data_IF_766073981215
#
_entry.id   IF_766073981215
#
_cell.length_a   1.000
_cell.length_b   1.000
_cell.length_c   1.000
_cell.angle_alpha   90.00
_cell.angle_beta   90.00
_cell.angle_gamma   90.00
#
_symmetry.space_group_name_H-M   'P 1'
#
loop_
_entity.id
_entity.type
_entity.pdbx_description
1 polymer ?
#
# COMPACT_ATOMS: atom_id res chain seq x y z
N UNK A 1 14.85 -6.98 0.87
CA UNK A 1 14.43 -7.32 2.23
C UNK A 1 12.90 -6.26 2.67
N UNK A 2 12.13 -5.60 1.65
CA UNK A 2 10.80 -5.12 1.19
C UNK A 2 10.20 -6.21 1.17
N UNK A 3 10.58 -6.97 0.34
CA UNK A 3 9.58 -8.33 -0.08
C UNK A 3 9.36 -9.30 1.35
N UNK A 4 10.78 -9.61 1.82
CA UNK A 4 10.96 -10.70 2.88
C UNK A 4 10.03 -10.11 4.45
N UNK A 5 9.76 -8.37 4.23
CA UNK A 5 8.44 -7.94 5.78
C UNK A 5 7.59 -8.32 4.78
N UNK A 6 7.17 -8.61 3.69
CA UNK A 6 5.19 -8.55 3.65
C UNK A 6 5.14 -10.12 3.65
N UNK A 7 6.75 -10.98 3.06
CA UNK A 7 6.20 -12.40 3.43
C UNK A 7 6.03 -12.80 4.69
N UNK A 8 6.67 -12.08 5.79
CA UNK A 8 6.63 -12.64 7.53
C UNK A 8 5.37 -12.15 7.91
N UNK A 9 4.24 -10.99 6.65
CA UNK A 9 3.14 -11.07 6.92
C UNK A 9 2.32 -11.75 6.06
N UNK A 10 2.42 -12.49 5.94
CA UNK A 10 1.14 -13.29 5.04
C UNK A 10 1.01 -12.62 3.45
N UNK A 11 1.79 -11.58 2.91
CA UNK A 11 1.35 -10.26 2.17
C UNK A 11 0.19 -9.80 2.43
N UNK A 12 -0.54 -9.90 3.41
CA UNK A 12 -1.35 -9.56 4.45
C UNK A 12 -2.91 -10.15 3.21
N UNK A 13 -2.79 -11.59 2.89
CA UNK A 13 -4.04 -11.98 2.39
C UNK A 13 -5.02 -11.87 3.47
N UNK A 14 -5.94 -11.44 3.01
CA UNK A 14 -7.45 -11.52 3.95
C UNK A 14 -7.38 -10.50 4.75
N UNK A 15 -6.45 -9.72 4.57
CA UNK A 15 -6.77 -8.30 6.08
C UNK A 15 -7.62 -7.50 5.66
N UNK A 16 -8.32 -6.78 6.05
CA UNK A 16 -8.93 -5.98 5.30
C UNK A 16 -8.50 -4.37 5.55
N UNK A 17 -8.89 -3.61 4.31
CA UNK A 17 -8.15 -2.23 4.53
C UNK A 17 -9.15 -1.35 5.01
N UNK A 18 -8.87 -0.48 6.21
CA UNK A 18 -9.67 0.38 7.07
C UNK A 18 -9.70 1.75 6.76
N UNK A 19 -8.18 1.85 6.09
CA UNK A 19 -7.53 3.44 6.23
C UNK A 19 -6.64 3.82 5.27
N UNK A 20 -6.75 5.07 4.90
CA UNK A 20 -5.78 5.49 3.92
C UNK A 20 -5.53 6.53 4.40
N UNK A 21 -4.42 6.92 4.95
CA UNK A 21 -3.58 8.58 5.32
C UNK A 21 -2.68 8.69 4.75
N UNK A 22 -2.82 9.81 4.08
CA UNK A 22 -1.77 10.79 3.50
C UNK A 22 -0.75 11.88 4.44
N UNK A 23 -0.09 11.46 4.33
CA UNK A 23 1.04 12.52 5.62
C UNK A 23 1.26 13.88 4.94
N UNK A 24 1.83 14.54 5.95
CA UNK A 24 2.27 15.91 5.36
C UNK A 24 2.75 15.91 3.79
N UNK A 25 2.07 17.21 3.58
CA UNK A 25 2.43 17.73 2.46
C UNK A 25 4.41 18.16 2.14
N UNK A 26 5.07 17.55 2.78
CA UNK A 26 6.31 17.63 2.55
C UNK A 26 7.39 16.46 2.00
N UNK A 27 8.73 16.32 2.26
CA UNK A 27 9.15 15.21 1.39
C UNK A 27 9.89 14.83 2.97
N UNK A 28 10.35 13.97 2.93
CA UNK A 28 9.54 12.75 2.02
C UNK A 28 8.36 12.35 2.72
N UNK A 29 7.81 12.58 1.86
CA UNK A 29 5.86 11.90 1.66
C UNK A 29 5.97 10.77 2.03
N UNK A 30 4.55 10.65 2.88
CA UNK A 30 4.33 9.14 3.21
C UNK A 30 2.57 9.69 2.95
N UNK A 31 2.78 7.35 3.07
CA UNK A 31 1.03 6.63 3.17
C UNK A 31 1.04 5.58 3.81
N UNK A 32 0.37 5.76 4.70
CA UNK A 32 -0.20 4.74 5.51
C UNK A 32 -1.70 4.06 5.30
N UNK A 33 -1.35 2.72 4.81
CA UNK A 33 -3.06 2.09 5.28
C UNK A 33 -2.75 1.51 6.31
N UNK A 34 -3.75 1.74 6.93
CA UNK A 34 -4.47 0.63 8.01
C UNK A 34 -4.95 -0.36 7.63
N UNK A 35 -4.59 -1.75 8.35
CA UNK A 35 -5.10 -2.84 8.03
C UNK A 35 -5.44 -3.81 9.04
N UNK A 36 -6.49 -4.45 8.79
CA UNK A 36 -6.56 -5.60 9.98
C UNK A 36 -7.21 -6.76 9.67
N UNK A 37 -6.99 -8.06 10.91
CA UNK A 37 -7.36 -9.34 10.53
C UNK A 37 -7.71 -9.74 11.98
N UNK A 38 -9.12 -9.89 12.35
CA UNK A 38 -9.81 -10.28 13.38
C UNK A 38 -9.47 -9.27 14.55
N UNK A 39 -8.65 -9.34 15.63
CA UNK A 39 -8.34 -8.30 16.41
C UNK A 39 -6.90 -7.58 16.51
N UNK A 40 -6.73 -8.58 14.92
CA UNK A 40 -5.11 -7.59 14.68
C UNK A 40 -5.06 -6.87 14.15
N UNK A 41 -4.14 -5.20 14.38
CA UNK A 41 -4.49 -3.74 13.66
C UNK A 41 -2.82 -4.22 13.44
N UNK A 42 -2.75 -3.23 11.96
CA UNK A 42 -0.90 -2.80 11.57
C UNK A 42 -1.32 -1.64 10.96
N UNK A 43 -0.52 -0.69 10.46
CA UNK A 43 -0.39 0.60 9.92
C UNK A 43 0.97 0.13 9.10
N UNK A 44 0.72 0.08 8.16
CA UNK A 44 2.17 -0.08 6.90
C UNK A 44 2.26 1.16 6.15
N UNK A 45 3.26 1.48 6.55
CA UNK A 45 3.99 3.02 5.85
C UNK A 45 4.69 3.08 4.99
N UNK A 46 4.34 3.66 3.38
CA UNK A 46 4.81 3.99 2.29
C UNK A 46 5.84 5.27 2.79
N UNK A 47 7.12 5.29 2.55
CA UNK A 47 7.89 6.15 2.81
C UNK A 47 8.50 6.65 1.92
N UNK A 48 8.91 8.19 1.23
CA UNK A 48 9.22 8.58 0.36
C UNK A 48 8.19 8.25 -0.83
N UNK A 49 7.40 8.67 -0.63
CA UNK A 49 6.34 8.12 -2.01
C UNK A 49 6.27 9.29 -2.92
N UNK A 50 5.75 9.15 -4.30
CA UNK A 50 6.71 9.79 -5.22
C UNK A 50 5.26 9.94 -6.13
N UNK A 51 4.25 8.84 -5.94
CA UNK A 51 3.33 8.66 -6.67
C UNK A 51 2.03 7.81 -6.08
N UNK A 52 0.58 7.80 -5.57
CA UNK A 52 0.08 6.96 -5.41
C UNK A 52 -1.13 6.47 -6.57
N UNK A 53 -2.21 5.72 -6.52
CA UNK A 53 -3.22 5.94 -7.06
C UNK A 53 -4.12 4.86 -6.60
N UNK A 54 -5.06 5.09 -6.10
CA UNK A 54 -6.08 4.71 -5.61
C UNK A 54 -7.53 4.53 -6.40
N UNK A 55 -8.10 2.46 -6.22
CA UNK A 55 -9.17 2.69 -7.45
C UNK A 55 -10.24 1.79 -6.61
N UNK A 56 -11.67 2.28 -6.23
CA UNK A 56 -12.34 1.16 -5.98
C UNK A 56 -12.61 0.73 -4.46
N UNK A 57 -12.19 2.01 -4.03
CA UNK A 57 -12.34 2.30 -2.03
C UNK A 57 -13.67 1.97 -2.19
N UNK A 58 -14.01 0.76 -1.32
CA UNK A 58 -15.53 0.72 -1.06
C UNK A 58 -15.49 0.35 0.69
N UNK A 59 -16.49 -0.34 1.08
CA UNK A 59 -16.95 -0.66 2.62
C UNK A 59 -16.12 -1.63 3.07
N UNK A 60 -16.09 -2.67 2.34
CA UNK A 60 -15.31 -4.23 2.67
C UNK A 60 -13.68 -4.60 2.37
N UNK A 61 -13.27 -3.49 1.21
CA UNK A 61 -11.94 -3.65 1.19
C UNK A 61 -11.34 -5.13 1.09
N UNK A 62 -10.90 -6.22 1.28
CA UNK A 62 -10.13 -7.02 1.57
C UNK A 62 -9.19 -7.19 0.39
N UNK A 63 -8.03 -7.31 1.41
CA UNK A 63 -6.63 -7.54 0.34
C UNK A 63 -6.63 -8.89 0.29
N UNK A 64 -6.59 -9.25 -0.95
CA UNK A 64 -6.09 -10.58 -2.10
C UNK A 64 -4.39 -10.59 -1.62
N UNK A 65 -3.71 -9.53 -1.76
CA UNK A 65 -1.71 -9.33 -1.61
C UNK A 65 -1.57 -7.98 -2.07
N UNK A 66 -0.33 -7.37 -0.83
CA UNK A 66 0.43 -6.31 -1.15
C UNK A 66 2.05 -6.93 -1.70
N UNK A 67 1.97 -6.84 -2.92
CA UNK A 67 3.27 -7.30 -3.09
C UNK A 67 4.54 -5.81 -4.02
N UNK A 68 5.66 -6.17 -3.85
CA UNK A 68 6.56 -4.84 -4.36
C UNK A 68 6.61 -5.78 -6.22
N UNK A 69 6.03 -4.98 -7.33
CA UNK A 69 5.84 -5.62 -8.40
C UNK A 69 7.18 -5.00 -9.19
N UNK A 70 8.58 -5.90 -9.45
CA UNK A 70 9.43 -5.57 -10.91
C UNK A 70 8.91 -5.54 -11.97
N UNK A 71 9.93 -4.74 -13.10
CA UNK A 71 9.60 -4.73 -14.58
C UNK A 71 9.34 -6.60 -14.99
N UNK A 72 10.33 -7.24 -14.38
CA UNK A 72 10.42 -9.03 -14.71
C UNK A 72 8.92 -9.56 -14.22
N UNK A 73 7.90 -8.62 -13.47
CA UNK A 73 6.80 -9.72 -13.11
C UNK A 73 5.86 -9.53 -13.97
N UNK A 74 4.56 -10.19 -14.21
CA UNK A 74 3.83 -10.48 -15.58
C UNK A 74 2.62 -9.51 -14.63
N UNK A 75 2.65 -9.03 -13.67
CA UNK A 75 1.93 -7.89 -12.97
C UNK A 75 2.39 -6.79 -13.17
N UNK A 76 3.55 -6.21 -13.50
CA UNK A 76 4.07 -5.20 -13.37
C UNK A 76 3.62 -3.85 -14.40
N UNK A 77 2.82 -4.78 -15.62
CA UNK A 77 2.34 -3.40 -16.32
C UNK A 77 1.02 -3.37 -16.54
N UNK A 78 0.04 -3.75 -15.51
CA UNK A 78 -1.32 -3.24 -14.73
C UNK A 78 -0.76 -2.38 -13.75
N UNK A 79 0.10 -2.83 -12.85
CA UNK A 79 0.85 -1.95 -11.55
C UNK A 79 1.39 -0.80 -11.85
N UNK A 80 2.02 -0.78 -13.40
CA UNK A 80 2.20 0.63 -13.53
C UNK A 80 0.96 1.24 -14.38
N UNK A 81 0.20 0.78 -15.16
CA UNK A 81 -0.73 1.61 -15.94
C UNK A 81 -1.60 2.30 -14.77
N UNK A 82 -1.84 1.32 -13.41
CA UNK A 82 -3.06 2.04 -12.33
C UNK A 82 -2.30 3.52 -11.89
N UNK A 83 -0.50 3.25 -11.94
CA UNK A 83 -0.13 4.24 -11.20
C UNK A 83 -0.30 5.44 -12.03
N UNK A 84 -0.01 4.98 -13.38
CA UNK A 84 -0.14 6.32 -14.30
C UNK A 84 -1.26 7.25 -14.21
N UNK A 85 -2.38 6.59 -13.05
CA UNK A 85 -3.40 7.47 -13.24
C UNK A 85 -3.09 8.22 -11.64
N UNK A 86 -2.62 8.34 -11.00
CA UNK A 86 -1.91 9.20 -10.01
C UNK A 86 -1.05 10.38 -10.24
N UNK A 87 -1.44 11.41 -9.28
CA UNK A 87 -0.92 12.50 -9.38
C UNK A 87 0.72 12.36 -8.55
N UNK A 88 1.39 12.67 -9.52
CA UNK A 88 2.82 13.33 -9.21
C UNK A 88 3.50 14.66 -9.14
N UNK A 89 3.48 14.64 -7.97
CA UNK A 89 4.31 16.19 -7.14
C UNK A 89 6.04 16.18 -7.53
N UNK A 90 6.56 15.23 -8.28
CA UNK A 90 7.65 15.30 -8.70
C UNK A 90 8.17 14.23 -9.45
N UNK A 91 8.87 15.13 -10.33
CA UNK A 91 9.82 13.96 -11.65
C UNK A 91 10.88 13.11 -11.07
N UNK A 92 11.09 12.88 -9.90
CA UNK A 92 11.71 12.08 -8.81
C UNK A 92 11.07 10.32 -9.21
N UNK A 93 11.35 9.52 -9.49
CA UNK A 93 11.27 8.14 -9.14
C UNK A 93 11.53 7.63 -7.98
N UNK A 94 10.56 7.08 -7.37
CA UNK A 94 10.98 6.31 -6.22
C UNK A 94 11.79 4.62 -6.39
N UNK A 95 12.30 4.13 -5.62
CA UNK A 95 13.14 2.56 -5.99
C UNK A 95 11.99 1.80 -5.83
N UNK A 96 10.92 1.63 -5.53
CA UNK A 96 9.62 0.31 -5.20
C UNK A 96 8.53 1.19 -6.12
N UNK A 97 7.71 0.02 -6.64
CA UNK A 97 6.41 -0.15 -7.12
C UNK A 97 5.34 -1.09 -6.21
N UNK A 98 4.97 -0.86 -5.42
CA UNK A 98 4.16 -1.84 -4.79
C UNK A 98 2.33 -1.88 -5.38
N UNK A 99 1.91 -2.85 -5.38
CA UNK A 99 0.52 -2.90 -5.50
C UNK A 99 -0.33 -3.85 -4.35
N UNK A 100 -1.29 -3.52 -4.25
CA UNK A 100 -2.08 -4.06 -3.12
C UNK A 100 -3.54 -4.75 -4.52
N UNK A 101 -3.88 -5.85 -4.25
CA UNK A 101 -4.38 -6.46 -5.01
C UNK A 101 -6.06 -6.56 -4.14
N UNK A 102 -6.91 -6.47 -4.63
CA UNK A 102 -7.98 -6.76 -4.38
C UNK A 102 -8.90 -8.20 -4.23
N UNK A 103 -9.24 -8.95 -3.29
CA UNK A 103 -10.64 -9.70 -3.29
C UNK A 103 -11.32 -8.99 -3.97
N UNK A 104 -11.97 -8.11 -2.86
CA UNK A 104 -13.08 -7.29 -2.51
C UNK A 104 -12.32 -6.03 -2.79
N UNK A 105 -12.95 -4.61 -3.58
CA UNK A 105 -13.06 -3.20 -3.01
C UNK A 105 -11.47 -2.77 -3.97
N UNK A 106 -10.66 -1.91 -2.70
CA UNK A 106 -10.13 -0.88 -2.96
C UNK A 106 -8.56 -1.95 -3.78
N UNK A 107 -7.96 -1.43 -5.07
CA UNK A 107 -6.79 -1.59 -5.44
C UNK A 107 -6.15 -0.63 -5.35
N UNK A 108 -4.61 -0.33 -5.29
CA UNK A 108 -3.71 0.52 -4.80
C UNK A 108 -2.68 0.34 -5.89
N UNK A 109 -1.66 1.30 -6.37
CA UNK A 109 -0.62 0.71 -6.98
C UNK A 109 0.44 2.17 -6.10
N UNK A 110 1.61 2.43 -5.61
CA UNK A 110 2.06 3.38 -4.67
C UNK A 110 3.73 2.66 -4.96
N UNK A 111 3.95 4.54 -5.63
CA UNK A 111 5.35 4.38 -5.98
C UNK A 111 6.35 4.78 -4.41
N UNK A 112 7.21 4.14 -4.12
CA UNK A 112 8.03 4.96 -2.58
C UNK A 112 9.36 4.12 -2.67
N UNK A 113 9.96 4.79 -1.44
CA UNK A 113 11.47 4.33 -1.35
C UNK A 113 11.64 2.79 -0.40
N UNK A 114 10.66 3.23 0.51
CA UNK A 114 10.27 1.84 1.64
C UNK A 114 9.45 1.68 2.25
N UNK A 115 9.00 0.55 3.03
CA UNK A 115 8.02 -0.08 3.66
C UNK A 115 8.29 -0.01 5.40
N UNK A 116 7.31 0.17 6.09
CA UNK A 116 7.72 -0.50 7.63
C UNK A 116 6.45 -0.44 7.76
N UNK A 117 6.35 -1.89 8.90
CA UNK A 117 4.86 -2.11 9.04
C UNK A 117 5.25 -1.46 10.97
N UNK A 118 4.11 -1.23 11.81
CA UNK A 118 4.04 -1.39 12.96
C UNK A 118 2.82 -2.04 13.39
N UNK A 119 2.57 -3.16 14.50
CA UNK A 119 1.52 -3.57 14.75
C UNK A 119 0.76 -2.44 15.91
N UNK A 120 -0.23 -1.87 15.81
CA UNK A 120 -1.16 -0.94 16.78
C UNK A 120 -1.85 -1.25 17.92
N UNK A 121 -1.89 -0.97 19.40
CA UNK A 121 -2.98 -1.14 19.36
C UNK A 121 -4.23 -1.23 19.45
N UNK A 122 -4.57 -2.29 19.81
CA UNK A 122 -6.11 -2.37 19.71
C UNK A 122 -7.54 -1.33 20.74
N UNK A 123 -7.11 -0.29 19.95
CA UNK A 123 -8.04 1.17 20.48
C UNK A 123 -9.53 0.86 19.98
N UNK A 124 -10.73 1.46 20.44
CA UNK A 124 -11.84 1.88 19.53
C UNK A 124 -11.56 2.89 18.76
N UNK A 125 -11.70 2.62 17.18
CA UNK A 125 -11.86 3.86 16.71
C UNK A 125 -12.84 4.25 17.04
N UNK A 126 -12.84 5.89 17.18
CA UNK A 126 -13.75 6.75 17.87
C UNK A 126 -14.85 7.58 16.35
#
# INVERSE_FOLDING_TARGET
MTDELLKAWGYFHDWSLDSVTVGANAEPRTLTLGLYIGERRVALTFRGVTCVSVKQFGLLNIVYGIHVVGPGDTKHARASAVLETGERLTHRRAALLVFVYSTLGAELAIECDSLEVRETESGPVL
#
